data_IF_338858121747
#
_entry.id   IF_338858121747
#
_cell.length_a   1.000
_cell.length_b   1.000
_cell.length_c   1.000
_cell.angle_alpha   90.00
_cell.angle_beta   90.00
_cell.angle_gamma   90.00
#
_symmetry.space_group_name_H-M   'P 1'
#
loop_
_entity.id
_entity.type
_entity.pdbx_description
1 polymer ?
#
# COMPACT_ATOMS: atom_id res chain seq x y z
N UNK A 1 10.80 -8.33 2.37
CA UNK A 1 9.91 -7.93 3.15
C UNK A 1 9.46 -6.88 3.33
N UNK A 2 8.04 -7.23 3.13
CA UNK A 2 7.37 -5.57 3.23
C UNK A 2 6.40 -5.93 4.54
N UNK A 3 6.49 -4.77 5.63
CA UNK A 3 5.92 -4.75 6.58
C UNK A 3 5.02 -3.47 6.76
N UNK A 4 3.40 -3.51 7.05
CA UNK A 4 2.85 -2.33 6.98
C UNK A 4 1.77 -2.15 8.25
N UNK A 5 1.85 -0.69 8.73
CA UNK A 5 1.31 -0.61 9.88
C UNK A 5 0.53 0.53 9.75
N UNK A 6 -0.36 1.16 10.83
CA UNK A 6 -0.94 2.52 10.78
C UNK A 6 -2.18 2.59 9.63
N UNK A 7 -3.03 1.54 9.27
CA UNK A 7 -4.18 1.30 8.56
C UNK A 7 -5.33 1.61 8.34
N UNK A 8 -6.10 2.51 7.55
CA UNK A 8 -7.28 2.96 7.71
C UNK A 8 -7.82 3.10 6.62
N UNK A 9 -8.90 2.32 6.65
CA UNK A 9 -9.86 1.72 5.72
C UNK A 9 -11.18 2.65 6.03
N UNK A 10 -11.70 2.92 4.51
CA UNK A 10 -12.69 3.75 4.14
C UNK A 10 -13.64 3.31 2.85
N UNK A 11 -14.75 2.95 2.74
CA UNK A 11 -15.71 1.50 2.04
C UNK A 11 -16.42 2.71 1.77
N UNK A 12 -17.18 2.64 0.51
CA UNK A 12 -17.98 4.09 -0.52
C UNK A 12 -18.51 2.74 -0.95
N UNK A 13 -19.68 1.81 -0.97
CA UNK A 13 -20.18 0.94 -1.71
C UNK A 13 -19.62 0.11 -2.01
N UNK A 14 -19.32 -0.29 -3.50
CA UNK A 14 -18.42 -1.03 -4.30
C UNK A 14 -17.02 -1.07 -4.06
N UNK A 15 -16.24 0.30 -3.66
CA UNK A 15 -15.16 1.13 -3.40
C UNK A 15 -14.65 1.00 -2.07
N UNK A 16 -13.42 1.09 -1.99
CA UNK A 16 -12.58 1.21 -0.52
C UNK A 16 -11.36 2.15 -0.29
N UNK A 17 -11.01 2.49 -0.04
CA UNK A 17 -9.50 3.48 0.10
C UNK A 17 -9.00 3.33 1.17
N UNK A 18 -7.51 2.39 0.88
CA UNK A 18 -6.53 1.61 2.29
C UNK A 18 -6.05 2.44 2.08
N UNK A 19 -5.19 3.59 3.48
CA UNK A 19 -3.96 3.83 3.37
C UNK A 19 -3.01 3.45 4.56
N UNK A 20 -2.23 3.85 4.24
CA UNK A 20 -0.82 2.91 5.50
C UNK A 20 0.16 3.13 5.17
N UNK A 21 1.01 2.73 6.02
CA UNK A 21 2.41 2.81 6.14
C UNK A 21 3.19 2.01 5.82
N UNK A 22 4.22 1.43 5.27
CA UNK A 22 5.06 0.39 4.16
C UNK A 22 6.46 0.45 4.59
N UNK A 23 7.35 -0.62 4.89
CA UNK A 23 8.47 -0.62 5.29
C UNK A 23 8.52 -1.52 4.35
N UNK A 24 9.31 -1.53 3.61
CA UNK A 24 10.05 -2.37 2.58
C UNK A 24 11.48 -2.51 2.73
N UNK A 25 11.76 -3.69 2.25
CA UNK A 25 13.11 -4.22 2.68
C UNK A 25 13.46 -5.60 1.51
N UNK A 26 14.29 -5.17 0.01
CA UNK A 26 14.26 -6.41 -0.23
C UNK A 26 15.61 -5.88 -1.78
N UNK A 27 15.99 -6.67 -2.72
CA UNK A 27 16.91 -6.32 -3.41
C UNK A 27 16.31 -6.48 -4.60
N UNK A 28 16.67 -5.74 -5.50
CA UNK A 28 16.22 -5.09 -6.75
C UNK A 28 17.68 -5.10 -7.82
N UNK A 29 17.19 -6.05 -8.66
CA UNK A 29 18.56 -5.91 -9.82
C UNK A 29 20.23 -6.14 -9.03
N UNK A 30 20.63 -7.33 -8.03
CA UNK A 30 21.53 -7.52 -7.38
C UNK A 30 21.51 -6.15 -5.95
N UNK A 31 20.97 -5.03 -6.07
CA UNK A 31 21.08 -4.38 -5.15
C UNK A 31 20.21 -4.22 -4.14
N UNK A 32 20.42 -4.55 -3.00
CA UNK A 32 19.32 -3.98 -1.65
C UNK A 32 19.09 -2.93 -1.56
N UNK A 33 17.45 -2.53 -0.95
CA UNK A 33 17.04 -1.28 -0.79
C UNK A 33 16.12 -1.71 0.19
N UNK A 34 15.89 -0.48 1.46
CA UNK A 34 14.96 0.05 2.16
C UNK A 34 14.47 1.00 1.94
N UNK A 35 13.24 1.26 1.84
CA UNK A 35 11.99 2.22 1.49
C UNK A 35 11.28 2.17 2.70
N UNK A 36 10.27 3.62 2.77
CA UNK A 36 9.54 4.07 4.28
C UNK A 36 8.45 4.80 3.13
N UNK A 37 7.59 4.27 3.11
CA UNK A 37 6.48 4.52 1.97
C UNK A 37 5.03 4.74 2.88
N UNK A 38 4.14 6.32 1.87
CA UNK A 38 2.96 5.71 2.46
C UNK A 38 1.84 5.19 1.78
N UNK A 39 1.31 4.15 1.72
CA UNK A 39 0.75 3.34 0.39
C UNK A 39 -1.04 4.16 0.55
N UNK A 40 -1.61 4.43 -0.59
CA UNK A 40 -2.81 4.46 -0.75
C UNK A 40 -3.35 3.70 -1.96
N UNK A 41 -3.70 2.43 -1.33
CA UNK A 41 -4.72 1.85 -2.67
C UNK A 41 -6.18 1.69 -2.29
N UNK A 42 -6.87 1.67 -3.46
CA UNK A 42 -7.62 1.53 -4.33
C UNK A 42 -8.58 0.29 -4.41
N UNK A 43 -9.41 -0.30 -3.58
CA UNK A 43 -9.95 -1.45 -4.25
C UNK A 43 -11.52 -1.22 -4.66
N UNK A 44 -11.93 -2.04 -5.84
CA UNK A 44 -13.08 -2.18 -6.18
C UNK A 44 -14.13 -3.48 -6.27
N UNK A 45 -15.19 -3.63 -5.59
CA UNK A 45 -15.47 -5.37 -5.24
C UNK A 45 -16.14 -5.67 -6.72
N UNK A 46 -15.35 -6.71 -7.45
CA UNK A 46 -16.14 -7.22 -8.52
C UNK A 46 -16.39 -8.40 -8.13
N UNK A 47 -17.96 -8.95 -8.71
CA UNK A 47 -18.20 -9.75 -8.66
C UNK A 47 -17.69 -10.93 -6.74
N UNK A 48 -18.32 -10.24 -5.68
CA UNK A 48 -18.06 -9.74 -4.38
C UNK A 48 -16.98 -10.41 -4.01
N UNK A 49 -15.68 -10.09 -4.72
CA UNK A 49 -14.52 -9.78 -4.25
C UNK A 49 -13.61 -8.21 -4.79
N UNK A 50 -12.84 -7.96 -3.68
CA UNK A 50 -12.16 -6.98 -3.60
C UNK A 50 -10.92 -7.07 -4.13
N UNK A 51 -10.55 -6.08 -5.11
CA UNK A 51 -9.28 -6.25 -6.19
C UNK A 51 -9.03 -5.41 -6.07
N UNK A 52 -7.64 -5.09 -5.90
CA UNK A 52 -6.70 -3.64 -5.59
C UNK A 52 -6.59 -3.20 -7.32
N UNK A 53 -7.19 -2.42 -7.47
CA UNK A 53 -7.42 -1.64 -9.25
C UNK A 53 -6.38 -0.68 -9.25
N UNK A 54 -5.64 0.02 -8.20
CA UNK A 54 -4.92 1.19 -7.92
C UNK A 54 -3.89 1.21 -6.67
N UNK A 55 -2.42 1.59 -7.05
CA UNK A 55 -1.44 1.64 -5.77
C UNK A 55 -0.49 2.68 -5.92
N UNK A 56 -0.93 3.64 -4.96
CA UNK A 56 0.02 4.99 -4.91
C UNK A 56 0.91 4.72 -3.85
N UNK A 57 2.50 4.73 -3.84
CA UNK A 57 3.27 5.21 -2.85
C UNK A 57 4.04 6.38 -3.28
N UNK A 58 4.09 7.36 -1.90
CA UNK A 58 4.91 8.20 -1.77
C UNK A 58 6.47 8.04 -0.34
N UNK A 59 7.28 7.95 -0.88
CA UNK A 59 8.41 7.72 -0.28
C UNK A 59 8.52 9.14 0.65
N UNK A 60 9.03 8.58 2.50
CA UNK A 60 9.76 9.68 3.16
C UNK A 60 10.28 9.43 4.36
N UNK A 61 11.07 10.15 4.55
CA UNK A 61 11.86 9.94 6.03
C UNK A 61 11.19 10.55 7.22
N UNK A 62 11.41 9.50 7.89
CA UNK A 62 10.84 9.83 9.32
C UNK A 62 11.78 10.82 10.11
N UNK A 63 11.82 11.64 10.46
CA UNK A 63 12.58 12.63 10.80
C UNK A 63 13.16 12.32 12.02
#
# INVERSE_FOLDING_TARGET
MMESEDFRVRVYGDSAVVTGTTRTKGKFMGQEFSTHERATDVFVKCDGRWQCVLTHLTRFTKK
#
